data_IF_500639228314
#
_entry.id   IF_500639228314
#
_cell.length_a   1.000
_cell.length_b   1.000
_cell.length_c   1.000
_cell.angle_alpha   90.00
_cell.angle_beta   90.00
_cell.angle_gamma   90.00
#
_symmetry.space_group_name_H-M   'P 1'
#
loop_
_entity.id
_entity.type
_entity.pdbx_description
1 polymer ?
#
# COMPACT_ATOMS: atom_id res chain seq x y z
N UNK A 1 -14.50 14.72 -26.97
CA UNK A 1 -15.93 14.49 -25.77
C UNK A 1 -15.00 14.61 -24.59
N UNK A 2 -15.21 15.57 -23.75
CA UNK A 2 -14.27 16.72 -22.71
C UNK A 2 -14.48 15.80 -21.03
N UNK A 3 -13.32 15.72 -20.73
CA UNK A 3 -13.18 15.98 -19.25
C UNK A 3 -11.84 16.36 -19.00
N UNK A 4 -11.36 17.67 -19.13
CA UNK A 4 -11.31 18.54 -17.78
C UNK A 4 -10.33 17.79 -16.78
N UNK A 5 -9.49 18.66 -17.10
CA UNK A 5 -7.97 18.90 -16.05
C UNK A 5 -8.62 19.44 -14.88
N UNK A 6 -8.58 18.97 -14.09
CA UNK A 6 -8.85 20.01 -12.41
C UNK A 6 -7.53 19.23 -11.49
N UNK A 7 -6.73 20.72 -11.45
CA UNK A 7 -5.70 20.61 -10.18
C UNK A 7 -5.89 21.80 -9.56
N UNK A 8 -6.51 21.23 -8.10
CA UNK A 8 -6.81 21.81 -7.01
C UNK A 8 -6.74 21.06 -5.56
N UNK A 9 -5.93 20.90 -4.94
CA UNK A 9 -5.76 20.34 -3.40
C UNK A 9 -6.85 19.18 -2.69
N UNK A 10 -5.34 18.68 -2.42
CA UNK A 10 -5.26 17.61 -1.44
C UNK A 10 -5.73 16.41 -2.13
N UNK A 11 -3.99 15.96 -2.25
CA UNK A 11 -3.79 14.88 -2.57
C UNK A 11 -4.93 12.89 -2.31
N UNK A 12 -5.89 13.38 -2.67
CA UNK A 12 -6.87 12.30 -2.35
C UNK A 12 -6.59 11.15 -3.94
N UNK A 13 -5.99 9.99 -3.16
CA UNK A 13 -5.49 9.44 -3.91
C UNK A 13 -6.39 7.85 -4.27
N UNK A 14 -6.90 8.61 -5.60
CA UNK A 14 -8.11 7.25 -6.21
C UNK A 14 -7.83 6.50 -6.74
N UNK A 15 -8.18 5.63 -6.15
CA UNK A 15 -8.06 3.76 -6.36
C UNK A 15 -9.04 3.48 -7.41
N UNK A 16 -8.84 2.77 -8.34
CA UNK A 16 -10.00 2.28 -9.36
C UNK A 16 -10.13 0.82 -8.89
N UNK A 17 -10.93 -0.12 -7.93
CA UNK A 17 -11.47 -1.01 -7.98
C UNK A 17 -12.67 -1.90 -8.58
N UNK A 18 -12.54 -2.60 -9.07
CA UNK A 18 -13.82 -3.72 -9.98
C UNK A 18 -14.81 -3.44 -8.58
N UNK A 19 -15.89 -3.19 -8.95
CA UNK A 19 -17.50 -3.42 -8.31
C UNK A 19 -17.49 -5.20 -7.98
N UNK A 20 -17.13 -5.71 -8.41
CA UNK A 20 -17.48 -7.04 -7.82
C UNK A 20 -16.09 -7.44 -6.57
N UNK A 21 -15.43 -6.45 -6.25
CA UNK A 21 -14.58 -6.75 -5.04
C UNK A 21 -14.56 -5.94 -4.33
N UNK A 22 -15.95 -4.77 -4.56
CA UNK A 22 -16.20 -4.05 -3.16
C UNK A 22 -16.66 -4.39 -2.15
N UNK A 23 -17.12 -6.33 -2.03
CA UNK A 23 -17.44 -6.50 -0.66
C UNK A 23 -15.98 -7.00 0.11
N UNK A 24 -15.22 -7.18 -0.34
CA UNK A 24 -13.71 -7.13 -0.04
C UNK A 24 -13.32 -6.32 0.52
N UNK A 25 -13.13 -5.40 -0.43
CA UNK A 25 -11.70 -3.89 -0.11
C UNK A 25 -12.01 -3.78 1.44
N UNK A 26 -13.26 -3.43 2.36
CA UNK A 26 -13.12 -2.69 3.36
C UNK A 26 -12.31 -4.08 4.00
N UNK A 27 -12.04 -5.45 3.91
CA UNK A 27 -11.57 -6.30 4.83
C UNK A 27 -9.94 -6.15 4.26
N UNK A 28 -9.81 -6.20 3.31
CA UNK A 28 -8.47 -5.44 2.52
C UNK A 28 -8.02 -4.71 3.21
N UNK A 29 -8.60 -3.33 3.05
CA UNK A 29 -8.13 -2.14 3.65
C UNK A 29 -7.94 -2.36 5.14
N UNK A 30 -8.45 -3.19 5.99
CA UNK A 30 -8.00 -3.69 7.49
C UNK A 30 -7.02 -4.68 7.63
N UNK A 31 -7.15 -5.08 6.85
CA UNK A 31 -5.60 -6.11 6.67
C UNK A 31 -4.61 -5.13 6.27
N UNK A 32 -4.42 -4.45 5.53
CA UNK A 32 -3.47 -3.15 4.70
C UNK A 32 -3.22 -2.83 6.58
N UNK A 33 -3.77 -2.44 7.08
CA UNK A 33 -3.73 -1.53 8.10
C UNK A 33 -3.09 -2.28 9.42
N UNK A 34 -3.02 -3.28 8.87
CA UNK A 34 -2.67 -4.23 10.67
C UNK A 34 -0.99 -4.51 9.97
N UNK A 35 -1.38 -4.80 8.60
CA UNK A 35 0.46 -5.29 7.60
C UNK A 35 1.22 -3.86 8.36
N UNK A 36 0.84 -2.34 8.14
CA UNK A 36 1.56 -1.34 8.66
C UNK A 36 2.02 -1.60 10.17
N UNK A 37 1.15 -2.04 11.07
CA UNK A 37 1.67 -2.02 12.41
C UNK A 37 2.32 -3.23 12.44
N UNK A 38 2.36 -4.22 11.66
CA UNK A 38 3.23 -5.49 11.96
C UNK A 38 4.62 -4.89 11.00
N UNK A 39 5.08 -4.09 10.33
CA UNK A 39 6.09 -2.95 9.52
C UNK A 39 6.75 -2.72 10.48
N UNK A 40 5.67 -1.65 10.81
CA UNK A 40 6.81 -0.71 12.38
C UNK A 40 7.38 -1.43 13.65
N UNK A 41 6.36 -2.98 13.81
CA UNK A 41 6.77 -3.29 15.00
C UNK A 41 8.17 -3.97 14.42
N UNK A 42 8.09 -4.50 12.99
CA UNK A 42 9.09 -5.14 12.72
C UNK A 42 10.45 -4.38 12.29
N UNK A 43 10.05 -2.64 12.12
CA UNK A 43 11.20 -1.64 11.82
C UNK A 43 11.96 -1.73 12.97
N UNK A 44 11.11 -1.80 14.18
CA UNK A 44 11.49 -1.66 15.48
C UNK A 44 12.49 -2.73 16.07
N UNK A 45 12.36 -3.65 15.60
CA UNK A 45 12.42 -5.44 15.96
C UNK A 45 14.14 -4.98 14.82
N UNK A 46 14.09 -4.38 13.75
CA UNK A 46 15.04 -4.57 12.75
C UNK A 46 15.14 -6.47 12.23
N UNK A 47 13.37 -6.53 12.06
CA UNK A 47 13.38 -7.93 11.58
C UNK A 47 13.22 -7.87 9.98
N UNK A 48 14.19 -7.90 9.42
CA UNK A 48 14.23 -7.50 7.91
C UNK A 48 13.24 -8.29 7.32
N UNK A 49 13.54 -10.06 7.84
CA UNK A 49 12.91 -11.17 7.21
C UNK A 49 11.26 -10.74 6.93
N UNK A 50 10.37 -10.39 8.26
CA UNK A 50 9.13 -10.17 8.07
C UNK A 50 9.14 -8.95 7.55
N UNK A 51 9.87 -7.74 7.09
CA UNK A 51 8.99 -7.16 6.43
C UNK A 51 9.70 -7.45 4.87
N UNK A 52 10.35 -7.75 4.53
CA UNK A 52 10.54 -8.81 2.69
C UNK A 52 9.21 -9.88 3.00
N UNK A 53 9.18 -10.73 3.75
CA UNK A 53 7.60 -11.11 3.33
C UNK A 53 6.23 -10.86 3.23
N UNK A 54 6.66 -9.63 4.00
CA UNK A 54 5.02 -8.79 3.95
C UNK A 54 5.12 -8.39 2.71
N UNK A 55 6.27 -7.41 2.86
CA UNK A 55 6.47 -6.70 1.08
C UNK A 55 5.96 -7.90 0.09
N UNK A 56 6.66 -8.78 -0.06
CA UNK A 56 6.14 -10.11 -0.71
C UNK A 56 4.81 -10.33 -1.24
N UNK A 57 4.33 -10.29 -0.25
CA UNK A 57 2.71 -10.68 0.23
C UNK A 57 1.71 -9.38 -0.39
N UNK A 58 2.05 -8.38 0.01
CA UNK A 58 1.66 -7.11 -0.57
C UNK A 58 1.51 -6.80 -2.18
N UNK A 59 2.62 -7.21 -2.49
CA UNK A 59 2.79 -7.03 -3.93
C UNK A 59 1.93 -7.86 -5.18
N UNK A 60 1.91 -9.93 -4.46
CA UNK A 60 0.72 -10.25 -5.09
C UNK A 60 -0.52 -10.39 -4.83
N UNK A 61 -1.00 -9.67 -3.53
CA UNK A 61 -1.91 -9.28 -3.28
C UNK A 61 -2.69 -8.17 -3.87
N UNK A 62 -1.88 -6.78 -4.12
CA UNK A 62 -2.06 -5.51 -4.88
C UNK A 62 -2.99 -5.51 -6.64
N UNK A 63 -2.10 -6.87 -6.98
CA UNK A 63 -2.70 -6.65 -8.39
C UNK A 63 -3.76 -7.65 -8.47
N UNK A 64 -4.46 -8.06 -8.08
CA UNK A 64 -5.37 -8.96 -7.83
C UNK A 64 -6.64 -7.79 -7.47
N UNK A 65 -6.73 -6.28 -6.61
CA UNK A 65 -7.75 -5.76 -6.58
C UNK A 65 -7.70 -4.34 -7.22
N UNK A 66 -6.18 -4.27 -8.41
CA UNK A 66 -6.81 -3.06 -9.13
C UNK A 66 -5.64 -2.07 -8.28
N UNK A 67 -5.02 -2.39 -7.09
CA UNK A 67 -3.98 -1.90 -6.17
C UNK A 67 -2.59 -1.56 -6.39
N UNK A 68 -2.53 -1.15 -8.02
CA UNK A 68 -0.91 -0.97 -8.44
C UNK A 68 -0.23 -0.30 -7.50
N UNK A 69 -0.29 1.02 -6.58
CA UNK A 69 -0.02 1.54 -5.86
C UNK A 69 0.50 0.44 -4.74
N UNK A 70 0.39 0.09 -4.13
CA UNK A 70 0.63 -1.17 -2.96
C UNK A 70 1.33 -1.77 -3.53
N UNK A 71 1.02 -2.43 -4.64
CA UNK A 71 1.93 -3.59 -5.63
C UNK A 71 3.04 -3.05 -5.67
N UNK A 72 3.47 -1.36 -5.83
CA UNK A 72 5.22 -1.04 -6.43
C UNK A 72 5.62 -0.43 -4.72
N UNK A 73 4.75 -0.39 -3.87
CA UNK A 73 5.02 -0.07 -2.56
C UNK A 73 5.74 -1.14 -1.71
N UNK A 74 4.95 -2.79 -1.91
CA UNK A 74 5.40 -3.76 -1.31
C UNK A 74 6.61 -4.32 -2.19
N UNK A 75 6.87 -4.48 -3.34
CA UNK A 75 8.00 -4.40 -4.29
C UNK A 75 9.12 -3.61 -3.92
N UNK A 76 8.74 -2.93 -3.37
CA UNK A 76 10.27 -1.25 -2.90
C UNK A 76 10.12 -1.39 -1.63
N UNK A 77 9.65 -2.35 -0.45
CA UNK A 77 9.79 -2.87 1.13
C UNK A 77 10.25 -4.04 0.80
N UNK A 78 9.77 -5.31 -0.29
CA UNK A 78 11.02 -6.47 -0.39
C UNK A 78 12.17 -5.81 -0.58
N UNK A 79 12.47 -5.27 -1.52
CA UNK A 79 13.73 -4.56 -1.73
C UNK A 79 14.39 -3.87 -1.20
N UNK A 80 14.23 -3.09 -0.27
CA UNK A 80 14.58 -2.31 0.65
C UNK A 80 14.86 -3.27 2.38
N UNK A 81 13.91 -4.02 2.45
CA UNK A 81 14.59 -4.95 3.63
C UNK A 81 15.74 -5.59 2.77
N UNK A 82 15.78 -6.17 1.30
CA UNK A 82 16.59 -7.04 1.48
C UNK A 82 18.06 -6.48 0.88
N UNK A 83 18.11 -5.54 1.15
CA UNK A 83 19.46 -4.06 1.36
C UNK A 83 19.50 -3.65 2.77
N UNK A 84 18.65 -4.29 3.61
CA UNK A 84 18.98 -3.75 5.23
C UNK A 84 18.74 -2.30 4.51
N UNK A 85 18.08 -1.56 4.19
CA UNK A 85 18.35 0.38 4.05
C UNK A 85 16.69 0.40 5.17
N UNK A 86 16.89 0.24 6.58
CA UNK A 86 15.84 1.04 7.34
C UNK A 86 15.36 1.75 7.00
N UNK A 87 15.63 3.49 6.55
CA UNK A 87 15.59 4.65 6.02
C UNK A 87 14.40 4.26 4.90
N UNK A 88 14.82 3.70 3.88
CA UNK A 88 14.00 3.09 2.85
C UNK A 88 12.97 2.60 3.68
N UNK A 89 12.78 1.32 4.30
CA UNK A 89 11.76 1.04 4.92
C UNK A 89 10.56 1.94 5.71
N UNK A 90 11.50 2.69 6.28
CA UNK A 90 10.43 3.38 6.71
C UNK A 90 9.28 4.44 6.27
N UNK A 91 10.24 4.98 4.97
CA UNK A 91 10.02 6.26 3.78
C UNK A 91 8.94 5.22 3.56
N UNK A 92 8.51 3.92 2.70
CA UNK A 92 7.68 3.31 2.36
C UNK A 92 6.33 2.94 3.29
N UNK A 93 6.61 2.25 4.47
CA UNK A 93 5.69 2.02 6.02
C UNK A 93 5.01 3.32 5.77
N UNK A 94 5.75 4.76 5.93
CA UNK A 94 4.54 5.42 5.80
C UNK A 94 3.92 6.43 4.75
N UNK A 95 4.45 6.03 3.46
CA UNK A 95 3.79 6.44 2.46
C UNK A 95 2.91 5.23 2.23
N UNK A 96 3.01 4.18 2.69
CA UNK A 96 1.87 2.86 2.95
C UNK A 96 0.49 3.41 3.63
N UNK A 97 1.01 4.22 4.92
CA UNK A 97 0.28 4.59 5.89
C UNK A 97 -0.53 5.64 5.21
N UNK A 98 -0.19 6.69 4.95
CA UNK A 98 -0.79 7.91 4.05
C UNK A 98 -1.48 7.36 3.09
N UNK A 99 -1.34 6.39 2.32
CA UNK A 99 -1.92 6.16 1.19
C UNK A 99 -3.47 5.45 1.57
N UNK A 100 -3.33 4.75 2.98
CA UNK A 100 -4.82 3.99 3.12
C UNK A 100 -5.17 5.14 4.18
N UNK A 101 -5.12 5.98 4.37
CA UNK A 101 -5.54 7.19 4.85
C UNK A 101 -6.26 8.15 4.07
N UNK A 102 -5.54 8.22 3.02
CA UNK A 102 -5.95 9.18 1.65
C UNK A 102 -6.48 8.60 0.37
N UNK A 103 -6.51 7.39 0.36
CA UNK A 103 -7.35 6.36 -0.40
C UNK A 103 -8.90 6.74 -0.83
N UNK A 104 -9.65 7.32 -1.55
CA UNK A 104 -10.39 7.10 -2.01
C UNK A 104 -10.81 6.52 -3.12
N UNK A 105 -12.11 5.25 -2.62
CA UNK A 105 -12.11 3.56 -3.63
C UNK A 105 -13.25 4.37 -4.45
N UNK A 106 -13.10 4.48 -5.50
CA UNK A 106 -14.14 4.56 -6.83
C UNK A 106 -14.09 2.99 -7.82
N UNK A 107 -15.45 2.61 -7.24
CA UNK A 107 -15.89 1.17 -8.31
C UNK A 107 -16.40 2.04 -9.72
N UNK A 108 -15.80 1.09 -10.56
CA UNK A 108 -15.53 1.28 -12.06
C UNK A 108 -16.18 0.36 -12.85
#
# INVERSE_FOLDING_TARGET
MTQTCDPNRGDKIIVHVDPDLKDLVPGFLKNRRKDVKSLVAAVERSDYETIEALGHTMKGDGGGYGFHAITDIGGSLEKAASNKNLQEIRKWVKQLSVYLESVEIVYK
#
